data_IF_209045453629
#
_entry.id   IF_209045453629
#
_cell.length_a   1.000
_cell.length_b   1.000
_cell.length_c   1.000
_cell.angle_alpha   90.00
_cell.angle_beta   90.00
_cell.angle_gamma   90.00
#
_symmetry.space_group_name_H-M   'P 1'
#
loop_
_entity.id
_entity.type
_entity.pdbx_description
1 polymer ?
#
# COMPACT_ATOMS: atom_id res chain seq x y z
N UNK A 1 0.48 -1.04 -15.97
CA UNK A 1 -0.75 -0.85 -15.45
C UNK A 1 -1.79 -1.15 -16.12
N UNK A 2 -2.74 -0.11 -17.00
CA UNK A 2 -3.66 -0.67 -17.74
C UNK A 2 -3.75 -2.54 -18.52
N UNK A 3 -2.29 -2.60 -19.56
CA UNK A 3 -1.96 -3.78 -20.41
C UNK A 3 -1.93 -5.07 -18.97
N UNK A 4 -1.31 -4.58 -17.80
CA UNK A 4 -1.55 -5.90 -16.71
C UNK A 4 -2.66 -6.17 -16.59
N UNK A 5 -3.64 -4.75 -16.54
CA UNK A 5 -5.51 -5.37 -16.07
C UNK A 5 -5.62 -6.10 -16.99
N UNK A 6 -5.60 -5.25 -18.80
CA UNK A 6 -6.57 -5.91 -19.54
C UNK A 6 -5.93 -7.39 -19.94
N UNK A 7 -4.47 -7.44 -19.21
CA UNK A 7 -4.22 -9.02 -19.50
C UNK A 7 -4.57 -10.01 -18.75
N UNK A 8 -5.59 -9.66 -17.38
CA UNK A 8 -5.86 -10.48 -16.07
C UNK A 8 -4.66 -10.95 -15.36
N UNK A 9 -3.47 -10.02 -15.39
CA UNK A 9 -2.12 -10.25 -15.08
C UNK A 9 -2.22 -9.81 -13.14
N UNK A 10 -2.92 -8.70 -13.35
CA UNK A 10 -3.20 -8.14 -11.93
C UNK A 10 -4.72 -7.83 -11.69
N UNK A 11 -5.15 -7.78 -10.48
CA UNK A 11 -6.44 -7.80 -10.31
C UNK A 11 -6.74 -6.65 -9.03
N UNK A 12 -5.77 -6.45 -8.41
CA UNK A 12 -5.35 -5.40 -7.03
C UNK A 12 -3.89 -5.24 -6.90
N UNK A 13 -3.85 -4.61 -5.72
CA UNK A 13 -2.41 -4.10 -5.93
C UNK A 13 -1.06 -4.79 -4.90
N UNK A 14 -1.82 -6.12 -4.94
CA UNK A 14 -0.88 -7.19 -4.08
C UNK A 14 -0.20 -7.92 -5.16
N UNK A 15 -1.53 -8.77 -6.17
CA UNK A 15 -1.27 -9.41 -7.45
C UNK A 15 0.20 -8.62 -7.89
N UNK A 16 0.84 -6.85 -8.09
CA UNK A 16 1.73 -6.81 -8.35
C UNK A 16 3.21 -7.61 -7.58
N UNK A 17 3.65 -8.10 -6.79
CA UNK A 17 4.52 -8.36 -6.04
C UNK A 17 4.64 -10.63 -6.29
N UNK A 18 3.70 -10.85 -7.32
CA UNK A 18 3.36 -12.02 -7.69
C UNK A 18 4.25 -11.94 -9.38
N UNK A 19 4.04 -11.24 -9.66
CA UNK A 19 4.12 -10.88 -10.71
C UNK A 19 5.85 -11.67 -11.76
N UNK A 20 5.31 -12.23 -12.49
CA UNK A 20 7.17 -12.90 -12.78
C UNK A 20 7.35 -12.03 -14.00
N UNK A 21 9.00 -11.92 -14.14
CA UNK A 21 10.19 -11.30 -15.28
C UNK A 21 9.35 -11.95 -17.04
N UNK A 22 8.82 -12.41 -16.81
CA UNK A 22 8.01 -13.47 -17.68
C UNK A 22 6.63 -12.74 -18.22
N UNK A 23 5.58 -12.92 -17.21
CA UNK A 23 5.01 -12.55 -17.28
C UNK A 23 5.03 -10.96 -17.90
N UNK A 24 5.90 -10.13 -17.16
CA UNK A 24 6.26 -8.52 -17.82
C UNK A 24 6.50 -8.11 -19.15
N UNK A 25 7.42 -9.70 -19.93
CA UNK A 25 8.15 -9.85 -21.43
C UNK A 25 7.04 -10.07 -22.08
N UNK A 26 5.50 -10.19 -21.39
CA UNK A 26 4.27 -10.42 -22.26
C UNK A 26 3.47 -8.93 -22.85
N UNK A 27 3.54 -7.46 -22.48
CA UNK A 27 3.58 -6.46 -22.21
C UNK A 27 4.03 -5.95 -23.24
N UNK A 28 3.44 -4.91 -24.38
CA UNK A 28 3.80 -4.34 -25.40
C UNK A 28 4.75 -3.15 -25.47
N UNK A 29 5.54 -3.26 -25.23
CA UNK A 29 7.09 -2.44 -25.56
C UNK A 29 7.47 -2.71 -24.32
N UNK A 30 7.78 -4.12 -23.55
CA UNK A 30 8.51 -4.66 -22.09
C UNK A 30 8.98 -5.61 -23.20
N UNK A 31 10.13 -5.03 -22.76
CA UNK A 31 11.70 -6.29 -23.37
C UNK A 31 12.26 -6.43 -21.85
N UNK A 32 13.05 -7.71 -22.02
CA UNK A 32 14.04 -7.87 -20.93
C UNK A 32 14.53 -6.98 -20.45
N UNK A 33 15.45 -5.81 -20.66
CA UNK A 33 15.90 -5.09 -19.66
C UNK A 33 14.74 -4.03 -19.39
N UNK A 34 13.68 -3.70 -19.83
CA UNK A 34 12.79 -3.03 -19.21
C UNK A 34 11.70 -3.82 -17.80
N UNK A 35 11.93 -5.19 -18.12
CA UNK A 35 10.81 -6.11 -17.32
C UNK A 35 11.41 -6.34 -15.98
N UNK A 36 12.64 -6.37 -16.60
CA UNK A 36 13.77 -6.71 -14.77
C UNK A 36 14.09 -5.47 -14.04
N UNK A 37 13.98 -4.12 -14.86
CA UNK A 37 13.63 -3.00 -14.33
C UNK A 37 12.51 -2.74 -13.21
N UNK A 38 11.45 -3.44 -13.81
CA UNK A 38 9.93 -3.22 -13.24
C UNK A 38 9.97 -4.01 -12.21
N UNK A 39 10.30 -5.38 -12.36
CA UNK A 39 10.39 -6.60 -11.23
C UNK A 39 11.47 -6.06 -9.81
N UNK A 40 12.48 -6.03 -10.63
CA UNK A 40 13.34 -5.15 -9.29
C UNK A 40 12.75 -4.00 -8.52
N UNK A 41 11.85 -3.04 -9.28
CA UNK A 41 11.02 -1.82 -8.42
C UNK A 41 10.31 -2.51 -7.55
N UNK A 42 9.67 -3.38 -8.11
CA UNK A 42 8.72 -3.80 -7.20
C UNK A 42 8.88 -4.84 -6.07
N UNK A 43 10.19 -5.46 -6.53
CA UNK A 43 10.27 -6.02 -5.30
C UNK A 43 11.36 -5.31 -4.10
N UNK A 44 11.60 -4.56 -5.05
CA UNK A 44 12.79 -3.25 -3.46
C UNK A 44 11.46 -2.57 -2.92
N UNK A 45 10.23 -2.43 -3.69
CA UNK A 45 9.51 -1.50 -3.25
C UNK A 45 8.81 -2.61 -1.68
N UNK A 46 9.06 -3.55 -1.70
CA UNK A 46 8.73 -4.28 -0.14
C UNK A 46 9.31 -3.69 1.05
N UNK A 47 10.56 -3.57 0.58
CA UNK A 47 11.34 -2.91 1.78
C UNK A 47 11.27 -1.65 2.26
N UNK A 48 10.33 -0.90 1.94
CA UNK A 48 9.71 1.02 1.89
C UNK A 48 9.10 0.62 2.92
N UNK A 49 9.67 1.39 3.83
CA UNK A 49 8.56 2.23 5.26
C UNK A 49 6.96 2.00 5.29
N UNK A 50 6.53 2.02 5.88
CA UNK A 50 5.00 2.12 5.95
C UNK A 50 4.27 3.42 5.62
N UNK A 51 5.04 4.08 5.66
CA UNK A 51 3.83 5.43 5.46
C UNK A 51 3.43 5.82 3.78
N UNK A 52 5.28 4.55 3.38
CA UNK A 52 4.45 5.00 1.83
C UNK A 52 3.59 3.99 1.35
N UNK A 53 3.27 3.00 2.17
CA UNK A 53 2.26 2.22 1.79
C UNK A 53 1.25 2.82 1.95
N UNK A 54 0.74 3.70 3.55
CA UNK A 54 -0.54 3.90 3.63
C UNK A 54 -1.00 4.96 2.72
N UNK A 55 0.21 6.07 2.43
CA UNK A 55 0.20 6.85 1.18
C UNK A 55 -0.68 6.46 -0.23
N UNK A 56 0.17 5.11 -0.46
CA UNK A 56 -0.02 4.15 -1.73
C UNK A 56 -1.69 3.69 -1.93
N UNK A 57 -1.75 3.40 -0.57
CA UNK A 57 -3.56 2.93 -0.15
C UNK A 57 -4.49 3.92 -0.64
N UNK A 58 -4.34 4.66 -1.21
CA UNK A 58 -4.99 6.18 -1.21
C UNK A 58 -6.29 6.34 -0.26
N UNK A 59 -6.32 6.52 1.02
CA UNK A 59 -7.33 6.63 1.64
C UNK A 59 -7.60 8.36 1.80
N UNK A 60 -8.39 8.27 1.74
CA UNK A 60 -9.69 9.74 1.32
C UNK A 60 -8.63 10.77 2.52
N UNK A 61 -8.40 11.93 1.89
CA UNK A 61 -8.11 12.86 2.94
C UNK A 61 -6.24 12.83 2.85
N UNK A 62 -5.94 11.49 3.14
CA UNK A 62 -4.24 11.17 3.41
C UNK A 62 -3.26 11.55 3.00
N UNK A 63 -2.87 12.09 2.56
CA UNK A 63 -1.80 12.96 2.30
C UNK A 63 -0.46 12.31 2.90
N UNK A 64 0.38 12.86 2.32
CA UNK A 64 1.71 11.73 2.43
C UNK A 64 2.21 12.31 3.90
N UNK A 65 1.83 13.65 4.10
CA UNK A 65 2.61 14.10 5.74
C UNK A 65 1.84 13.41 6.61
N UNK A 66 0.28 13.40 6.23
CA UNK A 66 -0.41 12.56 7.35
C UNK A 66 -0.39 11.33 7.49
N UNK A 67 0.02 10.32 6.73
CA UNK A 67 0.51 9.19 6.34
C UNK A 67 1.34 9.16 7.01
N UNK A 68 2.60 9.69 7.02
CA UNK A 68 4.26 10.38 7.82
C UNK A 68 3.51 10.00 9.32
N UNK A 69 2.69 10.54 9.71
CA UNK A 69 2.61 11.06 10.96
C UNK A 69 1.31 9.83 11.73
N UNK A 70 0.69 9.41 11.01
CA UNK A 70 0.05 7.82 11.48
C UNK A 70 1.09 7.02 11.59
N UNK A 71 1.87 6.78 10.81
CA UNK A 71 2.83 5.28 11.23
C UNK A 71 4.16 5.96 11.83
N UNK A 72 4.46 7.27 12.25
CA UNK A 72 5.10 7.47 13.29
C UNK A 72 4.77 7.33 14.45
N UNK A 73 3.49 7.83 14.72
CA UNK A 73 2.70 7.39 15.98
C UNK A 73 2.19 5.73 16.18
N UNK A 74 1.56 5.37 15.10
CA UNK A 74 1.15 3.67 15.55
C UNK A 74 1.92 2.51 14.87
N UNK A 75 3.29 3.00 14.41
CA UNK A 75 4.23 1.89 14.49
C UNK A 75 3.76 1.03 13.33
N UNK A 76 3.09 0.26 12.78
CA UNK A 76 2.40 -0.23 11.42
C UNK A 76 0.57 -0.10 11.24
N UNK A 77 1.05 -0.96 9.90
CA UNK A 77 -0.30 -1.11 9.32
C UNK A 77 -1.50 -1.65 10.09
N UNK A 78 -1.12 -2.75 11.06
CA UNK A 78 -2.20 -3.90 11.74
C UNK A 78 -2.44 -2.73 12.97
N UNK A 79 -1.74 -1.82 13.35
CA UNK A 79 -1.88 -1.53 15.01
C UNK A 79 -2.97 -0.10 14.03
N UNK A 80 -2.42 0.33 13.18
CA UNK A 80 -3.29 1.29 12.96
C UNK A 80 -4.77 0.66 12.26
N UNK A 81 -5.25 0.10 11.48
CA UNK A 81 -6.03 -0.41 10.81
C UNK A 81 -7.10 -0.88 12.49
N UNK A 82 -6.51 -0.42 13.83
CA UNK A 82 -7.26 -1.05 14.91
C UNK A 82 -7.71 0.41 15.99
N UNK A 83 -6.91 0.87 15.26
CA UNK A 83 -7.22 2.76 16.00
C UNK A 83 -8.57 3.24 15.64
N UNK A 84 -9.00 3.88 16.97
CA UNK A 84 -10.31 4.50 16.95
C UNK A 84 -10.03 6.15 16.44
N UNK A 85 -11.35 7.06 15.55
CA UNK A 85 -10.98 7.67 15.60
C UNK A 85 -10.68 8.51 16.32
N UNK A 86 -11.04 8.85 17.63
CA UNK A 86 -10.59 9.81 18.83
C UNK A 86 -8.74 9.68 19.03
N UNK A 87 -8.24 8.33 19.18
CA UNK A 87 -6.49 8.13 18.69
C UNK A 87 -6.13 8.84 17.81
N UNK A 88 -6.70 8.94 16.81
CA UNK A 88 -6.14 9.73 14.76
C UNK A 88 -6.63 10.78 15.58
N UNK A 89 -7.81 11.25 15.62
CA UNK A 89 -8.04 13.15 16.04
C UNK A 89 -7.00 13.45 17.56
N UNK A 90 -6.52 12.93 17.94
CA UNK A 90 -5.52 13.02 18.96
C UNK A 90 -4.10 13.61 18.24
N UNK A 91 -4.03 13.10 16.97
CA UNK A 91 -2.35 13.25 17.09
C UNK A 91 -2.67 15.13 16.42
N UNK A 92 -1.81 15.67 16.00
CA UNK A 92 -0.94 16.73 15.68
C UNK A 92 -1.04 16.92 14.02
N UNK A 93 -1.45 17.80 13.90
CA UNK A 93 -1.69 18.03 12.13
C UNK A 93 -2.91 16.64 11.85
N UNK A 94 -3.77 16.30 12.17
CA UNK A 94 -4.81 15.40 11.73
C UNK A 94 -6.24 15.99 12.65
N UNK A 95 -7.13 16.01 11.79
CA UNK A 95 -8.60 16.36 11.95
C UNK A 95 -9.74 15.52 11.79
N UNK A 96 -10.84 15.79 12.15
CA UNK A 96 -11.76 14.72 12.33
C UNK A 96 -12.11 14.16 10.98
N UNK A 97 -11.81 14.78 10.28
CA UNK A 97 -11.97 14.54 8.49
C UNK A 97 -10.98 13.18 8.34
N UNK A 98 -9.58 13.33 8.36
CA UNK A 98 -9.16 12.49 8.10
C UNK A 98 -9.06 11.29 9.26
N UNK A 99 -9.46 10.87 10.56
CA UNK A 99 -9.47 10.26 11.07
C UNK A 99 -10.83 9.59 10.73
N UNK A 100 -12.27 10.05 10.39
CA UNK A 100 -13.38 9.25 10.02
C UNK A 100 -12.70 8.29 8.65
N UNK A 101 -11.99 9.04 7.76
CA UNK A 101 -11.15 8.72 6.35
C UNK A 101 -10.70 7.08 6.66
N UNK A 102 -9.93 7.42 7.50
CA UNK A 102 -8.94 6.13 7.93
C UNK A 102 -9.96 4.67 8.52
N UNK A 103 -10.41 5.31 9.49
CA UNK A 103 -11.28 4.15 10.39
C UNK A 103 -12.96 3.92 9.47
N UNK A 104 -13.66 4.38 8.53
CA UNK A 104 -13.78 4.15 7.53
C UNK A 104 -12.82 3.58 5.86
N UNK A 105 -11.86 3.50 6.16
CA UNK A 105 -11.55 2.60 5.04
C UNK A 105 -11.00 1.91 5.92
N UNK A 106 -10.69 1.19 6.87
CA UNK A 106 -10.28 0.23 7.59
C UNK A 106 -11.78 -0.75 7.87
N UNK A 107 -12.44 0.02 7.88
CA UNK A 107 -14.09 -0.97 8.19
C UNK A 107 -14.49 -1.42 6.90
N UNK A 108 -13.58 -1.11 5.96
CA UNK A 108 -14.32 -2.17 4.70
C UNK A 108 -13.43 -3.57 4.75
N UNK A 109 -13.91 -4.87 4.37
CA UNK A 109 -13.61 -6.10 4.72
C UNK A 109 -12.40 -6.12 3.10
N UNK A 110 -12.62 -6.14 2.21
CA UNK A 110 -11.65 -5.77 1.10
C UNK A 110 -10.94 -4.61 1.00
N UNK A 111 -10.22 -4.33 2.58
CA UNK A 111 -9.48 -3.78 3.13
C UNK A 111 -8.27 -4.37 4.01
N UNK A 112 -8.96 -5.32 4.26
CA UNK A 112 -8.53 -6.84 5.31
C UNK A 112 -7.58 -7.76 4.48
N UNK A 113 -8.56 -8.08 3.71
CA UNK A 113 -8.50 -9.21 2.40
C UNK A 113 -7.00 -8.71 1.73
N UNK A 114 -6.52 -7.42 0.98
CA UNK A 114 -5.63 -6.60 0.62
C UNK A 114 -4.19 -6.45 2.30
N UNK A 115 -5.17 -6.13 2.80
CA UNK A 115 -3.89 -6.27 3.74
C UNK A 115 -2.48 -7.43 4.20
N UNK A 116 -3.67 -8.94 3.95
CA UNK A 116 -2.95 -10.14 4.15
C UNK A 116 -2.76 -10.39 2.50
N UNK A 117 -3.10 -10.66 1.89
CA UNK A 117 -2.18 -10.40 0.42
C UNK A 117 -1.01 -9.57 0.75
N UNK A 118 -0.55 -8.33 1.32
CA UNK A 118 0.17 -7.66 1.02
C UNK A 118 1.62 -8.17 2.00
N UNK A 119 0.74 -8.91 2.85
CA UNK A 119 1.83 -9.55 4.16
C UNK A 119 2.53 -11.35 3.45
N UNK A 120 1.48 -11.54 2.76
CA UNK A 120 1.71 -12.81 1.95
C UNK A 120 3.05 -12.27 1.37
N UNK A 121 2.50 -11.13 0.23
CA UNK A 121 3.72 -10.56 -0.74
C UNK A 121 5.04 -10.38 0.02
N UNK A 122 5.22 -10.43 1.30
CA UNK A 122 6.03 -10.08 2.42
C UNK A 122 6.68 -8.68 1.84
N UNK A 123 5.27 -7.32 2.09
CA UNK A 123 5.88 -6.61 2.00
C UNK A 123 5.80 -6.18 3.59
N UNK A 124 6.60 -4.40 3.39
CA UNK A 124 6.60 -4.38 5.09
C UNK A 124 5.79 -3.48 5.11
N UNK A 125 5.03 -4.16 6.55
CA UNK A 125 4.22 -2.80 7.21
C UNK A 125 4.78 -2.41 8.27
N UNK A 126 5.91 -2.20 8.59
CA UNK A 126 6.29 -1.17 9.29
C UNK A 126 6.95 -0.16 9.04
N UNK A 127 6.53 0.86 10.35
CA UNK A 127 7.35 2.16 9.83
C UNK A 127 8.94 1.69 10.07
N UNK A 128 10.08 2.37 9.53
CA UNK A 128 11.39 2.00 9.32
C UNK A 128 12.02 3.16 9.78
N UNK A 129 11.53 4.13 9.95
CA UNK A 129 12.06 6.27 10.97
C UNK A 129 12.03 7.17 9.61
#
# INVERSE_FOLDING_TARGET
LAQMYDKGLVKDVADLYFLTEEQLMTLDKIKEKSANNIYTAIQGSKENSVERLIFGLGIRHVGAKAAKILAEHFGDLPTLSRATAEEIVALDSIGETIADSVVTYFENEEVHELMAELEKAQVNLTYKG
#
